data_IF_768411130311
#
_entry.id   IF_768411130311
#
_cell.length_a   1.000
_cell.length_b   1.000
_cell.length_c   1.000
_cell.angle_alpha   90.00
_cell.angle_beta   90.00
_cell.angle_gamma   90.00
#
_symmetry.space_group_name_H-M   'P 1'
#
loop_
_entity.id
_entity.type
_entity.pdbx_description
1 polymer ?
#
# COMPACT_ATOMS: atom_id res chain seq x y z
N UNK A 1 30.65 6.13 15.70
CA UNK A 1 29.93 6.35 16.21
C UNK A 1 28.69 5.50 15.73
N UNK A 2 27.74 4.85 17.29
CA UNK A 2 26.72 4.45 16.06
C UNK A 2 25.62 5.12 15.76
N UNK A 3 25.39 5.00 14.61
CA UNK A 3 24.17 5.51 14.25
C UNK A 3 23.13 4.14 14.73
N UNK A 4 22.13 5.38 15.26
CA UNK A 4 20.55 4.64 15.65
C UNK A 4 19.79 4.20 14.06
N UNK A 5 19.68 3.17 13.53
CA UNK A 5 19.08 3.00 12.30
C UNK A 5 17.71 3.10 12.89
N UNK A 6 16.72 3.78 12.91
CA UNK A 6 15.67 4.09 12.78
C UNK A 6 15.06 2.46 12.07
N UNK A 7 14.59 1.26 12.51
CA UNK A 7 14.02 -0.11 11.94
C UNK A 7 12.96 0.26 11.06
N UNK A 8 13.28 -0.21 9.97
CA UNK A 8 11.96 -1.10 8.99
C UNK A 8 11.08 -1.23 9.54
N UNK A 9 10.81 -2.04 10.95
CA UNK A 9 9.94 -2.45 11.64
C UNK A 9 8.37 -2.21 11.64
N UNK A 10 8.07 -1.01 12.00
CA UNK A 10 7.00 -0.69 11.75
C UNK A 10 6.31 -0.63 10.38
N UNK A 11 7.19 -0.92 9.28
CA UNK A 11 6.70 -1.12 7.77
C UNK A 11 5.89 -1.84 7.44
N UNK A 12 6.77 -3.16 7.82
CA UNK A 12 6.21 -4.50 7.53
C UNK A 12 4.57 -5.20 8.78
N UNK A 13 4.81 -4.59 9.73
CA UNK A 13 3.78 -4.91 10.33
C UNK A 13 2.31 -4.43 10.03
N UNK A 14 2.29 -3.41 9.71
CA UNK A 14 1.23 -2.51 8.59
C UNK A 14 0.40 -3.05 7.57
N UNK A 15 1.59 -3.24 6.55
CA UNK A 15 1.22 -3.76 5.31
C UNK A 15 0.47 -5.35 5.85
N UNK A 16 0.71 -6.03 6.37
CA UNK A 16 0.04 -7.56 6.66
C UNK A 16 -0.72 -7.58 7.47
N UNK A 17 -1.21 -6.44 8.07
CA UNK A 17 -2.14 -6.43 9.01
C UNK A 17 -3.28 -5.82 8.28
N UNK A 18 -3.27 -5.09 7.37
CA UNK A 18 -4.65 -4.86 6.65
C UNK A 18 -4.70 -5.85 5.53
N UNK A 19 -4.04 -6.53 4.57
CA UNK A 19 -4.36 -7.79 3.63
C UNK A 19 -5.24 -8.60 4.49
N UNK A 20 -4.82 -9.08 5.51
CA UNK A 20 -5.55 -10.43 6.29
C UNK A 20 -6.81 -10.37 6.26
N UNK A 21 -7.75 -9.31 5.73
CA UNK A 21 -9.74 -8.90 5.99
C UNK A 21 -9.96 -8.98 4.86
N UNK A 22 -9.40 -9.16 3.49
CA UNK A 22 -10.11 -8.54 2.59
C UNK A 22 -10.38 -9.90 1.37
N UNK A 23 -10.01 -11.48 1.80
CA UNK A 23 -9.80 -13.06 1.15
C UNK A 23 -10.88 -13.63 2.08
N UNK A 24 -11.95 -13.56 2.46
CA UNK A 24 -12.44 -14.85 2.70
C UNK A 24 -14.12 -14.73 2.14
N UNK A 25 -14.57 -15.28 0.74
CA UNK A 25 -15.24 -15.31 0.17
C UNK A 25 -15.58 -15.64 -1.29
N UNK A 26 -15.19 -16.94 -1.78
CA UNK A 26 -15.61 -17.56 -2.17
C UNK A 26 -15.41 -18.85 -1.98
N UNK A 27 -15.52 -19.94 -0.99
CA UNK A 27 -15.47 -21.49 -1.71
C UNK A 27 -16.63 -22.36 -0.87
N UNK A 28 -16.91 -22.56 -2.33
CA UNK A 28 -17.93 -23.98 -1.60
C UNK A 28 -19.43 -24.14 -1.50
N UNK A 29 -20.39 -24.40 -3.09
CA UNK A 29 -21.36 -24.68 -3.19
C UNK A 29 -21.85 -25.91 -2.69
N UNK A 30 -22.43 -25.65 -1.26
CA UNK A 30 -22.45 -27.35 -0.14
C UNK A 30 -24.06 -26.87 -0.21
N UNK A 31 -24.96 -27.44 -0.71
CA UNK A 31 -26.20 -27.59 -0.56
C UNK A 31 -26.55 -27.89 0.63
N UNK A 32 -26.51 -26.81 1.72
CA UNK A 32 -27.36 -27.23 3.29
C UNK A 32 -28.74 -26.49 3.12
N UNK A 33 -29.44 -27.35 3.47
CA UNK A 33 -31.14 -27.35 3.44
C UNK A 33 -31.05 -25.89 3.78
N UNK A 34 -31.82 -24.70 3.17
CA UNK A 34 -32.19 -23.70 3.51
C UNK A 34 -33.64 -23.76 3.92
N UNK A 35 -33.64 -24.26 5.56
CA UNK A 35 -34.84 -23.48 6.12
C UNK A 35 -35.74 -22.36 5.48
N UNK A 36 -36.76 -22.02 5.25
CA UNK A 36 -37.52 -21.39 5.17
C UNK A 36 -37.28 -20.26 5.68
N UNK A 37 -36.89 -18.97 5.35
CA UNK A 37 -36.77 -17.52 6.16
C UNK A 37 -38.25 -17.62 6.20
N UNK A 38 -38.36 -17.34 8.20
CA UNK A 38 -39.80 -17.03 8.26
C UNK A 38 -40.32 -15.42 7.41
N UNK A 39 -41.22 -14.95 6.97
CA UNK A 39 -41.68 -13.87 6.36
C UNK A 39 -41.71 -12.59 6.81
N UNK A 40 -40.76 -12.63 7.79
CA UNK A 40 -40.72 -11.45 9.40
C UNK A 40 -39.49 -10.82 9.17
N UNK A 41 -37.96 -11.87 8.30
CA UNK A 41 -36.97 -11.38 8.60
C UNK A 41 -36.40 -9.69 7.71
N UNK A 42 -36.13 -9.19 8.92
CA UNK A 42 -35.87 -7.29 8.51
C UNK A 42 -35.31 -7.47 7.39
N UNK A 43 -35.53 -6.46 6.67
CA UNK A 43 -34.68 -6.10 4.92
C UNK A 43 -34.24 -4.97 5.18
N UNK A 44 -33.92 -4.28 3.85
CA UNK A 44 -33.19 -2.71 3.95
C UNK A 44 -34.56 -1.91 3.34
N UNK A 45 -35.76 -2.62 3.30
CA UNK A 45 -36.76 -1.44 3.32
C UNK A 45 -37.38 -1.30 4.81
N UNK A 46 -36.98 -1.87 6.07
CA UNK A 46 -37.15 -1.98 7.13
C UNK A 46 -36.20 -0.65 7.42
N UNK A 47 -35.12 -0.26 7.13
CA UNK A 47 -34.28 1.09 7.64
C UNK A 47 -35.09 2.03 7.39
N UNK A 48 -35.09 3.29 8.76
CA UNK A 48 -35.01 4.67 8.12
C UNK A 48 -33.41 5.36 8.40
N UNK A 49 -33.05 6.25 7.35
CA UNK A 49 -31.71 6.84 7.80
C UNK A 49 -31.56 8.47 7.74
N UNK A 50 -31.27 8.82 8.75
CA UNK A 50 -31.05 10.23 8.86
C UNK A 50 -29.82 11.08 8.62
N UNK A 51 -29.52 11.61 7.76
CA UNK A 51 -28.41 12.28 6.71
C UNK A 51 -27.61 13.35 7.95
N UNK A 52 -26.56 13.70 8.50
CA UNK A 52 -26.30 14.65 9.10
C UNK A 52 -25.07 14.92 9.13
N UNK A 53 -24.11 16.07 9.21
CA UNK A 53 -22.56 16.23 9.57
C UNK A 53 -22.60 16.20 11.11
N UNK A 54 -21.63 15.00 11.85
CA UNK A 54 -20.99 14.78 12.85
C UNK A 54 -19.70 15.54 13.57
N UNK A 55 -19.52 16.18 14.07
CA UNK A 55 -18.05 16.89 14.41
C UNK A 55 -17.69 15.71 15.22
N UNK A 56 -16.20 14.98 15.19
CA UNK A 56 -15.45 14.51 15.92
C UNK A 56 -13.99 15.01 16.35
N UNK A 57 -13.88 14.53 17.51
CA UNK A 57 -12.81 14.68 18.15
C UNK A 57 -11.59 13.46 17.36
N UNK A 58 -10.94 14.41 17.13
CA UNK A 58 -9.37 13.73 16.19
C UNK A 58 -8.99 12.70 16.78
N UNK A 59 -8.47 12.73 17.96
CA UNK A 59 -7.56 11.82 18.72
C UNK A 59 -8.32 10.49 19.17
N UNK A 60 -9.51 10.34 19.07
CA UNK A 60 -10.57 9.60 20.31
C UNK A 60 -11.76 8.86 19.34
N UNK A 61 -11.56 9.68 17.72
CA UNK A 61 -13.11 9.33 17.08
C UNK A 61 -14.45 9.69 17.67
N UNK A 62 -14.77 10.26 18.81
CA UNK A 62 -15.68 10.30 19.58
C UNK A 62 -16.54 11.51 19.09
N UNK A 63 -17.99 11.31 18.85
CA UNK A 63 -18.76 12.38 18.42
C UNK A 63 -19.03 13.50 19.73
N UNK A 64 -18.60 14.51 19.45
CA UNK A 64 -18.52 15.90 20.12
C UNK A 64 -20.17 16.58 19.85
N UNK A 65 -20.72 16.72 18.30
CA UNK A 65 -21.95 17.60 18.18
C UNK A 65 -22.44 16.88 16.50
N UNK A 66 -23.80 17.59 16.51
CA UNK A 66 -24.21 17.05 15.64
C UNK A 66 -24.68 18.79 14.82
N UNK A 67 -24.36 19.06 13.65
CA UNK A 67 -24.20 20.30 13.00
C UNK A 67 -25.52 20.52 11.97
N UNK A 68 -26.13 19.46 11.58
CA UNK A 68 -27.34 19.20 10.82
C UNK A 68 -26.79 18.76 9.46
N UNK A 69 -26.92 19.25 8.15
CA UNK A 69 -26.13 18.81 6.86
C UNK A 69 -25.48 20.06 6.01
N UNK A 70 -25.16 21.38 7.23
CA UNK A 70 -24.14 21.93 6.28
C UNK A 70 -23.00 22.54 7.65
N UNK A 71 -21.76 23.01 7.23
CA UNK A 71 -20.95 23.07 7.90
C UNK A 71 -20.22 24.18 7.42
N UNK A 72 -19.70 24.66 8.56
CA UNK A 72 -18.94 26.38 8.02
C UNK A 72 -17.19 25.57 8.61
N UNK A 73 -16.55 25.54 7.86
CA UNK A 73 -15.09 24.89 8.31
C UNK A 73 -14.79 25.95 9.30
N UNK A 74 -14.70 27.37 9.20
CA UNK A 74 -14.61 28.44 10.32
C UNK A 74 -15.03 27.62 11.89
N UNK A 75 -16.02 27.30 12.21
CA UNK A 75 -16.81 26.72 12.87
C UNK A 75 -15.73 25.59 13.57
N UNK A 76 -15.33 24.64 13.36
CA UNK A 76 -14.67 23.58 13.57
C UNK A 76 -13.12 24.15 14.24
N UNK A 77 -13.09 23.03 15.92
CA UNK A 77 -12.00 23.72 16.42
C UNK A 77 -11.02 22.66 15.88
N UNK A 78 -9.59 23.26 16.69
CA UNK A 78 -8.50 22.37 16.81
C UNK A 78 -8.63 21.28 17.17
N UNK A 79 -8.20 19.98 16.51
CA UNK A 79 -8.16 19.04 16.70
C UNK A 79 -9.85 17.93 16.53
N UNK A 80 -10.64 18.89 16.39
CA UNK A 80 -12.00 18.24 15.91
C UNK A 80 -12.09 17.98 13.99
N UNK A 81 -13.38 17.56 13.51
CA UNK A 81 -13.46 17.16 12.12
C UNK A 81 -14.60 16.83 12.15
N UNK A 82 -15.60 17.46 10.85
CA UNK A 82 -16.45 17.08 10.88
C UNK A 82 -16.57 15.68 9.52
N UNK A 83 -17.71 15.25 9.70
CA UNK A 83 -17.90 13.87 8.89
C UNK A 83 -18.98 13.77 8.58
N UNK A 84 -19.20 13.70 7.01
CA UNK A 84 -21.14 12.79 6.43
C UNK A 84 -21.29 11.45 6.99
N UNK A 85 -22.29 12.15 8.10
CA UNK A 85 -23.01 10.55 8.48
C UNK A 85 -24.22 10.66 8.32
N UNK A 86 -24.48 8.94 8.28
CA UNK A 86 -25.69 8.71 8.20
C UNK A 86 -26.55 7.64 9.64
N UNK A 87 -27.34 8.51 10.26
CA UNK A 87 -28.18 7.89 11.66
C UNK A 87 -28.99 6.87 10.84
N UNK A 88 -28.72 5.72 10.90
CA UNK A 88 -29.75 4.38 10.75
C UNK A 88 -30.63 4.14 11.60
N UNK A 89 -31.92 3.79 11.33
CA UNK A 89 -32.84 2.79 12.57
C UNK A 89 -33.43 1.79 11.81
N UNK A 90 -32.87 0.65 12.50
CA UNK A 90 -34.08 -0.65 11.97
C UNK A 90 -34.90 -0.44 12.90
N UNK A 91 -36.11 -0.44 12.04
CA UNK A 91 -37.81 0.00 12.50
C UNK A 91 -38.58 -1.84 12.73
N UNK A 92 -37.87 -2.29 12.12
CA UNK A 92 -38.45 -4.25 12.29
C UNK A 92 -38.26 -4.89 13.86
N UNK A 93 -39.32 -5.59 14.34
CA UNK A 93 -38.76 -6.56 15.13
C UNK A 93 -37.80 -7.66 15.10
N UNK A 94 -37.21 -7.97 14.26
CA UNK A 94 -35.91 -8.70 13.81
C UNK A 94 -34.83 -7.77 13.65
N UNK A 95 -33.70 -8.49 13.73
CA UNK A 95 -32.19 -7.74 13.78
C UNK A 95 -31.98 -7.87 12.05
N UNK A 96 -31.30 -7.28 11.79
CA UNK A 96 -30.98 -6.78 10.76
C UNK A 96 -29.49 -7.88 10.29
N UNK A 97 -29.20 -8.34 9.35
CA UNK A 97 -27.63 -8.73 9.19
C UNK A 97 -27.24 -7.93 7.78
N UNK A 98 -26.34 -7.60 7.99
CA UNK A 98 -25.33 -6.55 7.03
C UNK A 98 -24.28 -7.12 6.73
N UNK A 99 -24.32 -7.56 5.34
CA UNK A 99 -22.95 -8.38 5.11
C UNK A 99 -21.63 -7.90 4.30
N UNK A 100 -22.54 -6.28 3.73
CA UNK A 100 -21.49 -5.02 3.23
C UNK A 100 -22.65 -3.87 3.50
N UNK A 101 -21.63 -2.73 3.84
CA UNK A 101 -22.45 -1.43 4.03
C UNK A 101 -20.93 -0.20 3.38
N UNK A 102 -21.36 0.80 3.33
CA UNK A 102 -20.60 1.64 2.30
C UNK A 102 -21.22 3.08 2.14
N UNK A 103 -20.16 4.17 2.23
CA UNK A 103 -20.70 5.43 2.08
C UNK A 103 -19.72 5.67 0.52
N UNK A 104 -20.63 6.19 -0.44
CA UNK A 104 -20.00 7.02 -1.36
C UNK A 104 -19.87 8.69 -1.14
N UNK A 105 -19.37 9.53 -1.53
CA UNK A 105 -19.26 10.78 -2.07
C UNK A 105 -18.74 11.54 -3.11
N UNK A 106 -20.00 11.77 -3.95
CA UNK A 106 -19.47 12.63 -5.03
C UNK A 106 -19.28 11.18 -6.37
N UNK A 107 -19.58 10.45 -5.98
CA UNK A 107 -19.05 9.02 -6.62
C UNK A 107 -18.20 8.50 -6.88
N UNK A 108 -17.22 9.05 -5.86
CA UNK A 108 -15.94 8.31 -5.45
C UNK A 108 -15.63 6.87 -5.07
N UNK A 109 -14.92 6.21 -4.74
CA UNK A 109 -14.65 4.98 -4.73
C UNK A 109 -15.91 4.64 -2.94
N UNK A 110 -16.03 3.81 -2.85
CA UNK A 110 -16.69 3.73 -1.31
C UNK A 110 -16.11 3.38 -0.20
N UNK A 111 -16.48 3.78 0.76
CA UNK A 111 -16.22 3.74 2.07
C UNK A 111 -17.17 2.56 3.27
N UNK A 112 -16.22 1.30 3.30
CA UNK A 112 -17.36 0.17 3.89
C UNK A 112 -16.90 -0.10 5.10
N UNK A 113 -17.94 -0.97 5.68
CA UNK A 113 -17.53 -1.68 6.86
C UNK A 113 -17.80 -3.04 6.68
N UNK A 114 -17.23 -4.23 7.28
CA UNK A 114 -17.45 -5.40 7.71
C UNK A 114 -18.70 -5.69 8.20
N UNK A 115 -19.04 -7.31 8.12
CA UNK A 115 -20.22 -7.80 8.19
C UNK A 115 -20.65 -6.90 10.23
N UNK A 116 -21.75 -7.09 10.25
CA UNK A 116 -22.33 -6.58 11.33
C UNK A 116 -23.64 -6.74 11.20
N UNK A 117 -24.22 -6.80 12.44
CA UNK A 117 -25.79 -6.85 12.80
C UNK A 117 -26.36 -5.95 13.38
N UNK A 118 -27.31 -5.17 13.23
CA UNK A 118 -28.38 -3.95 13.32
C UNK A 118 -29.38 -4.43 14.06
N UNK A 119 -29.57 -4.40 15.36
CA UNK A 119 -30.35 -4.65 16.35
C UNK A 119 -32.00 -4.67 15.92
N UNK A 120 -32.85 -5.46 16.34
CA UNK A 120 -34.26 -4.76 15.76
C UNK A 120 -34.67 -3.74 17.00
N UNK A 121 -34.90 -2.64 16.59
CA UNK A 121 -35.73 -1.47 16.75
C UNK A 121 -34.69 -0.44 17.57
N UNK A 122 -33.31 -0.91 16.85
CA UNK A 122 -31.98 0.00 17.31
C UNK A 122 -31.26 1.07 16.07
N UNK A 123 -30.56 1.61 16.36
CA UNK A 123 -29.78 2.60 16.04
C UNK A 123 -28.46 2.53 15.55
N UNK A 124 -28.01 2.47 14.49
CA UNK A 124 -26.44 2.50 14.44
C UNK A 124 -25.80 3.97 13.23
N UNK A 125 -24.64 4.28 13.45
CA UNK A 125 -24.37 5.56 12.75
C UNK A 125 -23.02 4.74 11.99
N UNK A 126 -23.16 5.32 10.66
CA UNK A 126 -22.60 4.86 9.68
C UNK A 126 -21.73 6.53 9.37
N UNK A 127 -20.56 6.67 9.12
CA UNK A 127 -19.71 7.74 8.91
C UNK A 127 -18.71 7.50 7.73
N UNK A 128 -18.08 8.61 7.17
CA UNK A 128 -16.99 8.73 6.24
C UNK A 128 -15.60 9.20 7.70
N UNK A 129 -15.00 8.05 7.78
CA UNK A 129 -13.58 8.26 8.81
C UNK A 129 -12.73 9.61 8.24
N UNK A 130 -12.07 10.08 9.54
CA UNK A 130 -11.05 11.10 9.15
C UNK A 130 -10.53 11.29 7.94
N UNK A 131 -9.48 10.11 7.74
CA UNK A 131 -8.91 10.07 6.59
C UNK A 131 -9.18 10.03 5.29
N UNK A 132 -10.33 9.99 5.21
CA UNK A 132 -11.61 10.03 4.47
C UNK A 132 -11.83 11.22 3.59
N UNK A 133 -11.82 12.20 5.09
CA UNK A 133 -12.91 13.16 4.85
C UNK A 133 -12.35 14.25 4.67
N UNK A 134 -10.80 14.41 4.34
CA UNK A 134 -10.26 15.32 3.97
C UNK A 134 -9.75 15.70 2.02
N UNK A 135 -9.85 14.36 1.50
CA UNK A 135 -10.28 14.00 0.30
C UNK A 135 -11.55 14.96 0.16
N UNK A 136 -12.81 14.86 0.67
CA UNK A 136 -14.19 15.44 0.28
C UNK A 136 -14.61 16.84 0.91
N UNK A 137 -13.50 17.22 1.58
CA UNK A 137 -14.18 18.58 2.39
C UNK A 137 -13.20 19.71 1.43
N UNK A 138 -14.53 20.22 0.45
CA UNK A 138 -14.23 21.22 -0.52
C UNK A 138 -15.09 22.24 -0.02
N UNK A 139 -15.62 23.17 -0.68
CA UNK A 139 -16.28 24.49 0.04
C UNK A 139 -17.62 23.70 -1.56
N UNK A 140 -19.02 23.91 -1.32
CA UNK A 140 -19.92 23.67 -1.95
C UNK A 140 -20.96 22.70 -1.48
N UNK A 141 -21.34 22.13 -2.62
CA UNK A 141 -22.31 20.60 -2.25
C UNK A 141 -22.06 19.68 -2.28
N UNK A 142 -21.78 18.58 -1.60
CA UNK A 142 -21.14 17.30 -2.01
C UNK A 142 -22.38 16.54 -1.45
N UNK A 143 -22.67 15.27 -2.37
CA UNK A 143 -23.25 13.95 -2.21
C UNK A 143 -23.16 12.87 -2.05
N UNK A 144 -23.38 12.80 -0.50
CA UNK A 144 -23.13 11.46 0.18
C UNK A 144 -24.16 10.05 -0.20
N UNK A 145 -23.84 9.17 -0.34
CA UNK A 145 -24.75 8.15 -0.37
C UNK A 145 -24.88 6.70 0.04
N UNK A 146 -25.38 6.41 1.37
CA UNK A 146 -25.31 5.10 2.01
C UNK A 146 -25.77 3.94 1.51
N UNK A 147 -25.12 2.71 1.47
CA UNK A 147 -25.48 1.39 0.41
C UNK A 147 -25.27 0.80 1.94
N UNK A 148 -26.36 -0.34 1.64
CA UNK A 148 -26.10 -1.76 3.09
C UNK A 148 -26.73 -2.77 2.01
N UNK A 149 -26.20 -3.37 1.88
CA UNK A 149 -26.16 -4.92 1.02
C UNK A 149 -26.27 -4.78 -0.15
N UNK A 150 -25.88 -4.27 -0.74
CA UNK A 150 -26.02 -3.21 -2.16
C UNK A 150 -26.96 -2.56 -1.98
N UNK A 151 -28.07 -2.24 -1.27
CA UNK A 151 -29.43 -1.64 -1.89
C UNK A 151 -28.97 0.12 -1.23
N UNK A 152 -29.37 1.30 -1.59
CA UNK A 152 -29.19 2.14 -1.81
C UNK A 152 -30.06 2.71 -0.72
N UNK A 153 -29.51 2.93 0.30
CA UNK A 153 -30.64 2.83 2.02
C UNK A 153 -30.84 4.65 1.73
N UNK A 154 -30.09 6.11 1.56
CA UNK A 154 -30.46 7.26 1.52
C UNK A 154 -29.18 7.67 1.06
N UNK A 155 -29.34 8.59 0.01
CA UNK A 155 -28.77 9.48 -0.47
C UNK A 155 -28.83 11.37 0.22
N UNK A 156 -28.09 11.92 0.16
CA UNK A 156 -28.27 13.75 0.61
C UNK A 156 -27.02 14.29 0.42
N UNK A 157 -27.39 15.31 0.11
CA UNK A 157 -26.76 17.00 -0.11
C UNK A 157 -26.39 17.82 1.38
N UNK A 158 -24.72 17.54 1.20
CA UNK A 158 -24.37 18.08 2.24
C UNK A 158 -23.28 19.40 1.84
N UNK A 159 -23.61 20.63 2.14
CA UNK A 159 -23.12 21.89 2.25
C UNK A 159 -22.12 22.22 3.38
N UNK A 160 -20.58 22.45 2.47
CA UNK A 160 -19.29 23.06 3.12
C UNK A 160 -19.27 24.07 2.72
N UNK A 161 -19.20 25.49 4.39
CA UNK A 161 -19.63 26.46 3.13
C UNK A 161 -18.00 27.36 4.28
N UNK A 162 -17.33 28.72 4.32
CA UNK A 162 -15.93 28.91 4.68
C UNK A 162 -15.16 29.35 3.63
N UNK A 163 -15.42 28.72 2.60
CA UNK A 163 -14.20 28.88 1.05
C UNK A 163 -12.53 28.04 1.66
N UNK A 164 -12.39 27.66 2.79
CA UNK A 164 -11.40 27.07 2.95
C UNK A 164 -11.30 25.69 2.46
N UNK A 165 -9.88 25.59 2.32
CA UNK A 165 -9.29 23.90 1.94
C UNK A 165 -9.43 23.23 3.51
N UNK A 166 -8.83 22.05 3.44
CA UNK A 166 -8.76 21.63 5.07
C UNK A 166 -7.41 21.21 5.24
N UNK A 167 -6.26 21.97 4.61
CA UNK A 167 -4.98 22.34 4.25
C UNK A 167 -5.40 23.92 5.01
N UNK A 168 -6.42 24.37 5.32
CA UNK A 168 -6.19 26.07 5.62
C UNK A 168 -7.07 26.05 7.05
N UNK A 169 -7.82 24.96 7.54
CA UNK A 169 -8.26 24.55 8.54
C UNK A 169 -6.88 23.53 9.59
N UNK A 170 -6.45 22.57 9.09
CA UNK A 170 -6.01 21.77 9.68
C UNK A 170 -4.40 22.37 8.61
N UNK A 171 -3.02 23.23 9.09
CA UNK A 171 -2.48 23.59 8.38
C UNK A 171 -1.23 22.72 7.83
N UNK A 172 -0.94 21.93 6.92
CA UNK A 172 0.04 20.90 6.81
C UNK A 172 1.72 21.58 6.96
N UNK A 173 2.92 20.97 7.87
CA UNK A 173 3.76 21.54 8.14
C UNK A 173 4.18 22.26 6.78
N UNK A 174 5.20 22.91 6.66
CA UNK A 174 5.92 23.73 5.64
C UNK A 174 6.72 23.14 5.34
N UNK A 175 7.74 23.05 3.99
CA UNK A 175 9.06 22.55 4.10
C UNK A 175 10.36 22.38 4.69
N UNK A 176 10.17 24.00 5.62
CA UNK A 176 11.52 24.01 6.35
C UNK A 176 10.83 23.39 7.60
N UNK A 177 9.81 22.99 8.42
CA UNK A 177 9.27 22.58 9.10
C UNK A 177 9.64 21.13 9.54
N UNK A 178 9.19 20.49 7.72
CA UNK A 178 9.79 18.87 7.72
C UNK A 178 10.96 18.74 7.44
N UNK A 179 12.09 19.52 7.09
CA UNK A 179 12.89 19.03 6.87
C UNK A 179 13.82 19.60 8.54
N UNK A 180 13.47 20.33 9.18
CA UNK A 180 14.02 20.25 10.59
C UNK A 180 13.30 19.36 11.15
N UNK A 181 12.19 19.32 10.90
CA UNK A 181 11.43 17.34 11.83
C UNK A 181 12.35 16.49 11.61
N UNK A 182 12.83 16.14 10.28
CA UNK A 182 13.29 15.31 9.32
C UNK A 182 15.10 15.19 9.86
N UNK A 183 15.50 16.14 10.27
CA UNK A 183 16.96 16.80 10.81
C UNK A 183 17.35 16.19 11.89
N UNK A 184 15.64 16.78 12.59
CA UNK A 184 16.06 16.60 14.72
C UNK A 184 15.78 15.07 14.75
N UNK A 185 15.02 14.81 14.09
CA UNK A 185 14.44 13.27 14.07
C UNK A 185 14.95 12.05 13.43
N UNK A 186 16.23 12.77 12.66
CA UNK A 186 17.18 11.91 11.81
C UNK A 186 16.39 10.61 11.25
N UNK A 187 15.13 11.03 10.71
CA UNK A 187 14.24 10.39 9.75
C UNK A 187 14.33 10.66 8.26
N UNK A 188 14.07 9.76 7.55
CA UNK A 188 13.53 9.18 6.25
C UNK A 188 12.92 10.45 5.80
N UNK A 189 12.40 11.09 4.63
CA UNK A 189 10.93 11.52 3.86
C UNK A 189 10.31 10.57 3.74
N UNK A 190 9.10 11.17 3.47
CA UNK A 190 8.20 9.97 3.02
C UNK A 190 8.32 9.41 1.91
N UNK A 191 7.60 8.02 2.02
CA UNK A 191 8.37 6.68 1.53
C UNK A 191 6.76 6.46 1.54
N UNK A 192 6.34 6.19 0.18
CA UNK A 192 4.84 5.66 -0.49
C UNK A 192 4.86 4.31 -1.27
N UNK A 193 4.61 3.46 -0.62
CA UNK A 193 4.54 2.20 -0.92
C UNK A 193 3.06 1.60 -2.14
N UNK A 194 3.24 0.49 -2.87
CA UNK A 194 1.99 0.13 -3.11
C UNK A 194 2.08 -1.30 -3.38
N UNK A 195 0.86 -1.66 -2.21
CA UNK A 195 0.87 -3.04 -2.33
C UNK A 195 0.04 -4.21 -3.54
N UNK A 196 0.41 -4.75 -4.45
CA UNK A 196 -0.45 -5.05 -5.34
C UNK A 196 -1.43 -6.50 -5.35
N UNK A 197 -2.39 -5.89 -5.72
CA UNK A 197 -3.52 -6.46 -5.40
C UNK A 197 -3.92 -8.07 -6.23
N UNK A 198 -2.94 -8.85 -5.56
CA UNK A 198 -2.44 -10.96 -5.90
C UNK A 198 -2.85 -11.50 -4.20
N UNK A 199 -2.88 -12.37 -4.79
CA UNK A 199 -3.67 -13.00 -3.77
C UNK A 199 -2.67 -13.49 -2.96
N UNK A 200 -2.81 -13.63 -2.14
CA UNK A 200 -2.33 -14.52 -1.09
C UNK A 200 -1.76 -15.42 -0.71
N UNK A 201 -0.43 -15.57 -0.86
CA UNK A 201 0.12 -17.27 -0.78
C UNK A 201 0.33 -17.74 -2.26
N UNK A 202 0.04 -16.89 -3.48
CA UNK A 202 0.15 -16.97 -4.93
C UNK A 202 1.91 -16.88 -5.07
N UNK A 203 2.32 -17.82 -6.05
CA UNK A 203 3.41 -18.01 -6.57
C UNK A 203 3.70 -17.56 -7.71
N UNK A 204 5.15 -16.96 -8.49
CA UNK A 204 5.69 -16.52 -9.86
C UNK A 204 6.58 -16.74 -9.57
N UNK A 205 7.45 -17.27 -11.06
CA UNK A 205 7.99 -17.44 -11.90
C UNK A 205 8.51 -16.25 -12.73
N UNK A 206 7.89 -15.22 -12.65
CA UNK A 206 8.17 -14.05 -13.64
C UNK A 206 8.03 -12.68 -13.16
N UNK A 207 7.84 -11.60 -12.52
CA UNK A 207 7.85 -10.21 -12.46
C UNK A 207 7.97 -8.79 -13.42
N UNK A 208 7.81 -8.41 -14.24
CA UNK A 208 7.65 -7.66 -14.64
C UNK A 208 6.92 -5.70 -14.05
N UNK A 209 7.73 -4.48 -14.22
CA UNK A 209 6.94 -4.07 -14.28
C UNK A 209 7.31 -2.45 -15.13
N UNK A 210 6.83 -1.52 -15.83
CA UNK A 210 7.10 -0.27 -16.16
C UNK A 210 7.42 0.20 -15.43
N UNK A 211 8.44 1.11 -15.39
CA UNK A 211 8.77 2.62 -14.39
C UNK A 211 9.50 3.72 -14.90
N UNK A 212 8.85 4.76 -14.48
CA UNK A 212 9.38 5.93 -15.26
C UNK A 212 9.41 6.83 -13.46
N UNK A 213 10.54 7.99 -13.58
CA UNK A 213 10.85 8.99 -12.31
C UNK A 213 11.31 10.26 -13.31
N UNK A 214 10.80 11.32 -13.43
CA UNK A 214 10.67 12.32 -13.71
C UNK A 214 11.50 13.03 -13.47
N UNK A 215 11.54 13.04 -12.03
CA UNK A 215 12.52 13.98 -10.96
C UNK A 215 13.03 12.96 -9.71
N UNK A 216 14.24 12.48 -9.84
CA UNK A 216 14.68 11.34 -8.98
C UNK A 216 16.34 12.16 -8.02
N UNK A 217 16.23 13.01 -7.67
CA UNK A 217 17.29 13.58 -6.41
C UNK A 217 18.38 12.38 -6.38
N UNK A 218 19.46 12.70 -5.53
CA UNK A 218 20.03 12.28 -4.64
C UNK A 218 19.73 11.67 -3.65
N UNK A 219 19.86 10.03 -3.24
CA UNK A 219 18.96 9.65 -1.81
C UNK A 219 17.74 9.32 -2.82
N UNK A 220 17.35 8.98 -3.67
CA UNK A 220 16.16 8.40 -4.13
C UNK A 220 16.41 6.68 -4.52
N UNK A 221 15.28 5.99 -4.18
CA UNK A 221 15.12 4.33 -4.06
C UNK A 221 13.87 4.55 -4.88
N UNK A 222 13.57 3.58 -5.79
CA UNK A 222 12.57 3.24 -6.82
C UNK A 222 12.75 1.63 -6.45
N UNK A 223 12.03 1.37 -5.56
CA UNK A 223 12.00 0.19 -5.47
C UNK A 223 10.54 -0.59 -6.34
N UNK A 224 10.96 -0.92 -7.73
CA UNK A 224 9.88 -1.95 -8.40
C UNK A 224 9.40 -3.08 -8.24
N UNK A 225 10.00 -4.39 -7.39
CA UNK A 225 9.63 -5.04 -6.71
C UNK A 225 10.20 -5.56 -5.38
N UNK A 226 9.18 -5.91 -4.85
CA UNK A 226 9.45 -6.50 -3.22
C UNK A 226 8.61 -7.44 -3.46
N UNK A 227 8.79 -8.89 -2.68
CA UNK A 227 8.46 -10.16 -2.49
C UNK A 227 8.36 -10.64 -1.62
N UNK A 228 7.74 -11.29 -0.76
CA UNK A 228 7.50 -12.41 0.26
C UNK A 228 8.43 -13.60 -0.38
N UNK A 229 9.26 -14.11 1.07
CA UNK A 229 10.17 -15.30 0.29
C UNK A 229 8.82 -16.33 0.72
N UNK A 230 9.54 -17.59 -0.67
CA UNK A 230 8.66 -18.34 -0.66
C UNK A 230 9.20 -19.59 -0.07
N UNK A 231 9.14 -20.11 0.93
CA UNK A 231 9.76 -21.14 1.82
C UNK A 231 8.81 -21.93 2.23
N UNK A 232 8.06 -22.62 0.67
CA UNK A 232 6.64 -23.43 1.08
C UNK A 232 7.74 -24.82 0.78
N UNK A 233 8.55 -25.43 -0.11
CA UNK A 233 9.38 -26.93 -0.67
C UNK A 233 10.34 -27.20 0.76
N UNK A 234 11.11 -25.46 1.25
CA UNK A 234 11.73 -25.60 2.76
C UNK A 234 11.05 -26.12 3.83
N UNK A 235 9.90 -25.49 4.17
CA UNK A 235 9.02 -26.04 5.79
C UNK A 235 8.62 -27.28 5.10
N UNK A 236 8.57 -27.84 4.30
CA UNK A 236 8.15 -29.42 4.23
C UNK A 236 8.77 -30.32 4.92
N UNK A 237 10.38 -29.53 5.24
CA UNK A 237 11.72 -30.10 5.91
C UNK A 237 11.81 -29.54 7.10
N UNK A 238 11.43 -28.37 7.12
CA UNK A 238 11.52 -27.42 8.36
C UNK A 238 10.97 -26.35 8.38
N UNK A 239 9.75 -27.00 9.42
CA UNK A 239 8.24 -26.51 9.58
C UNK A 239 8.54 -24.41 10.08
N UNK A 240 9.88 -24.89 10.65
CA UNK A 240 10.14 -23.47 11.46
C UNK A 240 10.86 -22.29 10.28
N UNK A 241 11.58 -22.84 9.25
CA UNK A 241 11.91 -22.17 8.18
C UNK A 241 11.20 -20.74 8.16
N UNK A 242 12.11 -19.49 8.09
CA UNK A 242 11.88 -17.86 8.08
C UNK A 242 12.75 -17.00 7.77
N UNK A 243 12.27 -15.75 7.57
CA UNK A 243 13.25 -15.01 7.08
C UNK A 243 12.93 -13.56 8.18
N UNK A 244 13.98 -13.10 8.23
CA UNK A 244 14.32 -12.17 9.58
C UNK A 244 12.57 -10.77 9.32
N UNK A 245 12.37 -10.90 8.56
CA UNK A 245 10.53 -10.24 8.46
C UNK A 245 9.82 -11.35 7.25
N UNK A 246 8.98 -12.01 7.68
CA UNK A 246 8.23 -12.87 7.21
C UNK A 246 7.58 -12.62 6.04
N UNK A 247 7.19 -11.10 5.67
CA UNK A 247 6.78 -10.65 4.43
C UNK A 247 7.73 -10.11 3.49
N UNK A 248 8.95 -10.42 3.73
CA UNK A 248 10.36 -9.68 3.01
C UNK A 248 11.17 -10.83 2.41
N UNK A 249 11.41 -11.82 1.27
CA UNK A 249 12.19 -12.49 0.75
C UNK A 249 13.12 -11.50 -0.05
N UNK A 250 12.85 -10.69 -0.51
CA UNK A 250 13.82 -9.89 -1.62
C UNK A 250 13.23 -8.51 -2.50
N UNK A 251 14.32 -7.76 -2.55
CA UNK A 251 13.85 -6.51 -3.39
C UNK A 251 14.65 -6.09 -4.82
N UNK A 252 14.23 -5.26 -5.52
CA UNK A 252 14.90 -5.01 -6.80
C UNK A 252 14.33 -3.84 -6.97
N UNK A 253 14.87 -3.02 -7.67
CA UNK A 253 15.15 -1.41 -7.89
C UNK A 253 16.27 -0.70 -8.04
N UNK A 254 16.05 0.57 -8.52
CA UNK A 254 17.01 1.49 -9.13
C UNK A 254 17.08 2.34 -8.00
N UNK A 255 18.22 3.28 -8.29
CA UNK A 255 18.82 4.11 -7.15
C UNK A 255 19.53 5.60 -7.79
N UNK A 256 19.07 6.48 -7.35
CA UNK A 256 20.03 7.75 -7.43
C UNK A 256 20.87 7.90 -6.06
N UNK A 257 21.84 7.40 -5.85
CA UNK A 257 22.48 7.18 -4.37
C UNK A 257 22.79 8.21 -4.22
N UNK A 258 23.39 8.63 -2.85
CA UNK A 258 23.68 10.19 -2.13
C UNK A 258 25.35 10.40 -2.57
N UNK A 259 25.79 10.24 -3.39
CA UNK A 259 27.48 10.50 -3.82
C UNK A 259 27.08 10.22 -5.23
N UNK A 260 26.02 10.19 -5.65
CA UNK A 260 25.69 11.11 -6.86
C UNK A 260 25.67 9.90 -8.42
N UNK A 261 25.55 8.11 -7.83
CA UNK A 261 25.64 7.70 -9.10
C UNK A 261 24.03 6.64 -8.93
N UNK A 262 24.44 6.74 -10.11
CA UNK A 262 23.14 5.78 -10.74
C UNK A 262 23.28 4.16 -11.04
N UNK A 263 22.32 3.25 -10.42
CA UNK A 263 22.55 2.00 -9.78
C UNK A 263 21.49 1.34 -9.88
N UNK A 264 21.72 -0.07 -10.36
CA UNK A 264 20.00 -0.85 -9.82
C UNK A 264 20.86 -1.94 -8.50
N UNK A 265 20.06 -2.31 -7.74
CA UNK A 265 19.82 -3.45 -6.58
C UNK A 265 19.52 -4.51 -6.91
N UNK A 266 19.48 -5.76 -6.23
CA UNK A 266 19.07 -6.85 -6.23
C UNK A 266 19.33 -7.19 -4.79
N UNK A 267 18.35 -7.73 -3.83
CA UNK A 267 18.66 -7.78 -2.59
C UNK A 267 17.73 -9.21 -2.25
N UNK A 268 18.64 -10.17 -1.44
CA UNK A 268 18.05 -11.14 -0.63
C UNK A 268 17.89 -10.81 0.49
N UNK A 269 17.08 -11.64 1.72
CA UNK A 269 16.93 -11.74 3.06
C UNK A 269 17.71 -13.26 3.30
N UNK A 270 18.09 -13.16 4.64
CA UNK A 270 18.89 -14.40 4.57
C UNK A 270 17.44 -15.42 5.08
N UNK A 271 17.83 -17.05 5.30
CA UNK A 271 16.56 -17.72 5.71
C UNK A 271 17.36 -18.60 6.77
N UNK A 272 16.59 -18.86 8.04
CA UNK A 272 16.80 -19.74 8.52
C UNK A 272 16.09 -20.42 9.33
N UNK A 273 16.74 -22.05 9.19
CA UNK A 273 16.17 -22.91 9.83
C UNK A 273 16.41 -23.62 11.23
N UNK A 274 16.00 -24.36 11.83
CA UNK A 274 16.47 -25.61 12.84
C UNK A 274 16.47 -26.30 12.13
N UNK A 275 17.85 -27.63 12.36
CA UNK A 275 18.03 -28.30 11.98
C UNK A 275 17.76 -30.07 13.00
N UNK A 276 17.83 -30.87 12.36
CA UNK A 276 17.10 -32.04 13.09
C UNK A 276 18.23 -32.34 14.61
N UNK A 277 19.57 -31.71 14.77
CA UNK A 277 20.23 -31.73 15.87
C UNK A 277 19.97 -30.21 16.75
N UNK A 278 18.86 -29.82 16.54
CA UNK A 278 18.29 -28.34 17.01
C UNK A 278 19.25 -27.35 16.46
N UNK A 279 19.79 -26.90 16.32
CA UNK A 279 21.06 -25.98 15.77
C UNK A 279 20.31 -25.25 14.24
N UNK A 280 20.60 -24.17 14.80
CA UNK A 280 19.97 -22.85 14.30
C UNK A 280 21.07 -23.23 12.47
N UNK A 281 20.46 -23.25 10.74
CA UNK A 281 21.06 -23.08 10.09
C UNK A 281 20.38 -21.68 9.30
N UNK A 282 22.03 -21.05 8.04
CA UNK A 282 21.45 -19.77 7.71
C UNK A 282 21.49 -20.25 6.45
N UNK A 283 21.21 -19.89 5.41
CA UNK A 283 20.50 -19.73 4.16
C UNK A 283 21.22 -18.97 3.66
N UNK A 284 22.05 -18.35 2.37
CA UNK A 284 22.53 -16.85 2.27
C UNK A 284 22.39 -17.20 0.67
N UNK A 285 21.67 -16.32 -0.10
CA UNK A 285 21.60 -16.37 -1.56
C UNK A 285 23.06 -16.15 -1.89
N UNK A 286 23.38 -17.08 -3.10
CA UNK A 286 24.27 -16.44 -3.83
C UNK A 286 24.38 -15.77 -5.17
N UNK A 287 25.57 -15.19 -5.25
CA UNK A 287 25.50 -13.78 -6.49
C UNK A 287 26.26 -15.21 -7.57
N UNK A 288 25.65 -15.32 -8.90
CA UNK A 288 26.34 -15.53 -9.68
C UNK A 288 26.44 -15.13 -10.94
N UNK A 289 25.54 -13.76 -11.37
CA UNK A 289 25.79 -12.53 -12.03
C UNK A 289 25.73 -11.65 -11.39
N UNK A 290 26.34 -10.44 -12.08
CA UNK A 290 27.97 -10.29 -12.63
C UNK A 290 28.90 -11.41 -12.18
N UNK A 291 29.91 -11.93 -12.81
CA UNK A 291 31.40 -12.35 -11.76
C UNK A 291 31.63 -11.95 -10.78
N UNK A 292 32.22 -12.82 -9.57
CA UNK A 292 31.36 -12.33 -8.30
C UNK A 292 33.07 -10.93 -8.08
N UNK A 293 32.44 -9.63 -7.80
CA UNK A 293 33.50 -8.98 -6.91
C UNK A 293 32.43 -9.60 -5.45
N UNK A 294 33.24 -9.80 -4.30
CA UNK A 294 32.32 -9.77 -3.04
C UNK A 294 30.87 -9.43 -2.74
N UNK A 295 30.03 -10.34 -2.43
CA UNK A 295 28.64 -10.07 -2.20
C UNK A 295 28.90 -9.13 -1.17
N UNK A 296 27.88 -8.07 -1.21
CA UNK A 296 27.81 -7.18 0.17
C UNK A 296 26.70 -7.51 0.66
N UNK A 297 27.23 -7.72 2.02
CA UNK A 297 26.49 -8.28 2.90
C UNK A 297 25.71 -7.24 3.89
N UNK A 298 24.27 -6.73 3.98
CA UNK A 298 23.22 -5.80 4.96
C UNK A 298 23.14 -6.31 5.57
N UNK A 299 23.08 -5.53 7.06
CA UNK A 299 22.29 -5.55 8.44
C UNK A 299 22.10 -4.47 9.11
N UNK A 300 21.27 -4.20 9.84
CA UNK A 300 20.69 -3.66 10.35
C UNK A 300 19.01 -3.43 10.52
N UNK A 301 18.62 -4.02 9.19
CA UNK A 301 16.72 -4.20 8.60
C UNK A 301 16.71 -6.17 8.55
N UNK A 302 17.79 -6.48 9.69
CA UNK A 302 17.84 -7.94 9.57
C UNK A 302 19.08 -8.29 8.78
N UNK A 303 19.80 -9.69 8.07
CA UNK A 303 20.76 -10.05 7.73
C UNK A 303 20.11 -10.04 6.32
N UNK A 304 21.11 -10.21 5.33
CA UNK A 304 20.93 -10.69 3.89
C UNK A 304 22.44 -10.07 3.14
N UNK A 305 22.50 -9.93 1.34
CA UNK A 305 23.34 -10.16 0.61
C UNK A 305 22.29 -9.20 -0.20
N UNK A 306 23.35 -8.27 -0.93
CA UNK A 306 22.91 -7.42 -2.28
C UNK A 306 23.68 -7.22 -3.35
N UNK A 307 23.32 -7.47 -4.32
CA UNK A 307 24.54 -6.62 -5.24
C UNK A 307 23.61 -5.33 -5.57
N UNK A 308 24.41 -4.38 -6.14
CA UNK A 308 24.28 -2.67 -6.88
C UNK A 308 25.11 -3.02 -7.92
N UNK A 309 24.39 -2.79 -9.23
CA UNK A 309 25.37 -2.66 -10.26
C UNK A 309 24.65 -1.26 -10.91
N UNK A 310 26.27 -0.61 -11.41
CA UNK A 310 26.42 0.53 -12.00
C UNK A 310 25.32 0.71 -13.27
N UNK A 311 24.28 1.62 -13.23
CA UNK A 311 23.38 1.71 -14.03
C UNK A 311 22.61 2.71 -14.61
N UNK A 312 23.54 3.43 -15.61
CA UNK A 312 22.90 5.11 -15.87
C UNK A 312 21.51 5.81 -16.43
N UNK A 313 20.69 4.76 -15.92
CA UNK A 313 19.19 5.16 -15.86
C UNK A 313 19.01 6.92 -15.64
N UNK A 314 18.07 7.50 -16.47
CA UNK A 314 18.01 8.52 -16.68
C UNK A 314 16.13 8.58 -16.22
N UNK A 315 15.89 10.45 -15.61
CA UNK A 315 14.63 11.27 -15.56
C UNK A 315 14.14 11.29 -16.78
N UNK A 316 12.78 10.99 -16.45
CA UNK A 316 11.96 11.38 -17.47
C UNK A 316 11.93 9.84 -18.84
N UNK A 317 12.80 9.03 -18.49
CA UNK A 317 12.39 7.84 -19.58
C UNK A 317 11.60 6.91 -19.12
N UNK A 318 10.94 5.77 -20.17
CA UNK A 318 10.57 4.70 -19.20
C UNK A 318 11.57 3.46 -19.32
N UNK A 319 11.86 3.12 -18.63
CA UNK A 319 12.16 1.27 -18.34
C UNK A 319 11.34 0.35 -17.99
N UNK A 320 11.40 -1.09 -18.66
CA UNK A 320 11.23 -1.95 -18.11
C UNK A 320 11.99 -3.18 -17.35
N UNK A 321 11.83 -2.91 -15.70
CA UNK A 321 12.66 -4.17 -15.09
C UNK A 321 11.61 -5.31 -15.15
N UNK A 322 12.28 -6.55 -15.21
CA UNK A 322 12.08 -8.29 -15.16
C UNK A 322 12.95 -8.81 -14.10
N UNK A 323 12.20 -9.31 -13.25
CA UNK A 323 12.51 -10.54 -12.58
C UNK A 323 12.07 -12.05 -13.20
N UNK A 324 13.20 -12.63 -13.59
CA UNK A 324 12.43 -14.47 -13.81
C UNK A 324 13.59 -15.33 -12.77
N UNK A 325 12.73 -16.36 -12.79
CA UNK A 325 13.33 -17.33 -12.19
C UNK A 325 13.30 -18.56 -12.66
N UNK A 326 14.36 -18.86 -12.77
CA UNK A 326 14.76 -20.52 -13.27
C UNK A 326 15.38 -21.72 -12.20
N UNK A 327 15.19 -23.20 -12.79
CA UNK A 327 15.86 -23.89 -11.93
C UNK A 327 17.39 -23.82 -11.94
N UNK A 328 18.38 -23.67 -11.22
CA UNK A 328 19.94 -24.38 -11.38
C UNK A 328 20.02 -25.61 -11.43
N UNK A 329 21.08 -26.07 -12.34
CA UNK A 329 22.04 -26.93 -12.27
C UNK A 329 21.89 -28.03 -11.02
N UNK A 330 21.68 -27.22 -9.80
CA UNK A 330 21.83 -27.67 -8.13
C UNK A 330 19.99 -28.38 -7.78
N UNK A 331 19.37 -27.86 -8.29
CA UNK A 331 18.18 -27.90 -8.41
C UNK A 331 17.38 -27.29 -7.38
N UNK A 332 18.46 -25.72 -7.25
CA UNK A 332 17.93 -24.28 -6.24
C UNK A 332 17.55 -23.44 -7.02
N UNK A 333 16.38 -22.16 -7.18
CA UNK A 333 16.39 -21.48 -7.64
C UNK A 333 17.03 -19.77 -7.90
N UNK A 334 17.19 -19.38 -9.29
CA UNK A 334 18.14 -18.42 -9.76
C UNK A 334 17.00 -17.56 -10.03
N UNK A 335 17.30 -16.32 -9.60
CA UNK A 335 16.55 -15.34 -9.84
C UNK A 335 17.57 -14.32 -10.84
N UNK A 336 17.04 -14.25 -11.73
CA UNK A 336 17.46 -13.00 -12.61
C UNK A 336 16.95 -11.46 -12.79
N UNK A 337 17.59 -10.69 -12.64
CA UNK A 337 17.16 -9.06 -12.74
C UNK A 337 17.71 -8.79 -13.58
N UNK A 338 16.60 -8.38 -14.91
CA UNK A 338 16.88 -7.70 -16.26
C UNK A 338 16.04 -6.64 -16.29
N UNK A 339 16.71 -5.71 -17.28
CA UNK A 339 15.96 -4.05 -17.16
C UNK A 339 16.23 -3.88 -19.14
N UNK A 340 14.93 -3.02 -19.15
CA UNK A 340 14.99 -2.99 -20.80
C UNK A 340 14.58 -1.45 -21.08
N UNK A 341 15.72 -0.88 -21.95
CA UNK A 341 15.11 0.51 -21.96
C UNK A 341 13.97 0.83 -22.96
N UNK A 342 12.75 0.75 -22.62
CA UNK A 342 12.02 1.12 -23.89
C UNK A 342 12.02 2.03 -24.69
N UNK A 343 12.54 3.14 -25.02
CA UNK A 343 12.92 3.92 -26.67
C UNK A 343 14.19 3.11 -27.01
N UNK A 344 14.75 2.36 -26.62
CA UNK A 344 15.65 1.63 -27.56
C UNK A 344 15.68 0.25 -27.54
N UNK A 345 14.65 -0.22 -26.82
CA UNK A 345 14.10 -1.69 -26.82
C UNK A 345 15.47 -2.51 -26.61
N UNK A 346 16.13 -1.80 -25.94
CA UNK A 346 17.91 -2.78 -25.37
C UNK A 346 17.70 -3.45 -23.97
N UNK A 347 17.74 -5.06 -24.22
CA UNK A 347 17.77 -5.24 -22.32
C UNK A 347 19.41 -5.50 -22.19
N UNK A 348 19.35 -5.73 -20.94
CA UNK A 348 21.06 -5.65 -19.78
C UNK A 348 20.41 -6.39 -18.83
N UNK A 349 21.39 -7.62 -18.67
CA UNK A 349 20.80 -8.49 -17.78
C UNK A 349 21.80 -7.69 -16.19
N UNK A 350 21.19 -7.24 -15.25
CA UNK A 350 21.93 -6.73 -14.18
C UNK A 350 22.36 -7.34 -12.97
N UNK A 351 21.57 -8.75 -12.65
CA UNK A 351 22.29 -9.09 -11.40
C UNK A 351 21.65 -11.00 -11.92
N UNK A 352 21.94 -11.98 -11.06
CA UNK A 352 21.73 -13.24 -10.65
C UNK A 352 22.13 -13.08 -10.02
N UNK A 353 21.02 -14.11 -8.62
CA UNK A 353 21.69 -15.24 -7.72
C UNK A 353 20.90 -16.22 -7.33
N UNK A 354 21.24 -17.02 -7.02
CA UNK A 354 21.01 -18.44 -6.21
C UNK A 354 20.27 -18.61 -5.19
N UNK A 355 18.83 -18.76 -5.01
CA UNK A 355 18.27 -18.18 -3.84
C UNK A 355 18.72 -19.38 -2.60
N UNK A 356 19.61 -20.74 -3.29
CA UNK A 356 20.18 -21.87 -2.35
C UNK A 356 19.42 -22.91 -2.01
N UNK A 357 17.94 -22.01 -2.29
CA UNK A 357 16.12 -23.15 -1.82
C UNK A 357 15.50 -23.40 -2.82
N UNK A 358 15.31 -24.68 -2.95
CA UNK A 358 15.01 -25.75 -4.21
C UNK A 358 13.23 -24.97 -4.25
N UNK A 359 12.58 -24.41 -5.60
CA UNK A 359 11.56 -24.08 -5.43
C UNK A 359 11.41 -22.92 -5.30
N UNK A 360 11.87 -21.88 -4.70
CA UNK A 360 12.03 -20.87 -4.06
C UNK A 360 11.42 -19.99 -5.45
N UNK A 361 9.87 -19.51 -4.85
CA UNK A 361 9.82 -18.15 -6.06
C UNK A 361 9.09 -16.99 -5.58
N UNK A 362 8.77 -16.27 -6.57
CA UNK A 362 8.76 -14.32 -6.10
C UNK A 362 7.01 -14.76 -5.44
N UNK A 363 6.75 -15.04 -3.95
CA UNK A 363 5.66 -15.16 -3.30
C UNK A 363 5.19 -13.53 -3.38
N UNK A 364 3.56 -13.69 -3.33
CA UNK A 364 2.83 -12.59 -2.71
C UNK A 364 2.54 -12.32 -1.95
N UNK A 365 2.09 -11.00 -0.83
CA UNK A 365 1.87 -9.88 -1.93
C UNK A 365 2.86 -9.33 -2.50
N UNK A 366 3.20 -8.91 -3.74
CA UNK A 366 4.07 -7.98 -4.29
C UNK A 366 4.35 -6.36 -3.84
N UNK A 367 5.10 -5.56 -3.72
CA UNK A 367 5.35 -4.15 -3.25
C UNK A 367 5.91 -3.76 -4.83
N UNK A 368 5.74 -2.17 -4.40
CA UNK A 368 6.96 -1.77 -4.88
C UNK A 368 6.94 -0.35 -4.20
N UNK A 369 7.75 0.64 -4.13
CA UNK A 369 8.05 2.19 -3.33
C UNK A 369 8.71 2.99 -3.76
N UNK A 370 8.27 4.06 -3.68
CA UNK A 370 9.68 5.27 -3.88
C UNK A 370 9.96 5.64 -1.95
N UNK A 371 11.35 6.14 -2.03
CA UNK A 371 11.64 6.42 -1.28
C UNK A 371 13.04 7.36 -1.08
N UNK A 372 12.96 8.02 0.12
CA UNK A 372 13.99 9.29 0.19
C UNK A 372 14.51 8.36 1.40
N UNK A 373 15.96 8.20 1.04
CA UNK A 373 16.75 7.74 2.49
C UNK A 373 17.90 8.35 2.45
N UNK A 374 17.66 9.62 2.02
CA UNK A 374 19.08 10.55 2.72
C UNK A 374 18.20 11.66 3.24
N UNK A 375 18.43 11.90 4.39
CA UNK A 375 17.64 12.98 5.04
C UNK A 375 17.99 14.55 4.75
N UNK A 376 18.71 14.65 4.28
CA UNK A 376 19.79 15.76 3.60
C UNK A 376 18.92 16.69 2.43
N UNK A 377 18.17 15.72 1.88
CA UNK A 377 17.72 15.98 0.30
C UNK A 377 16.27 15.92 0.95
N UNK A 378 15.59 15.89 2.07
CA UNK A 378 13.93 15.44 2.37
C UNK A 378 13.17 16.53 1.92
N UNK A 379 13.60 18.09 1.35
CA UNK A 379 13.13 19.06 0.49
C UNK A 379 12.86 18.61 -0.80
N UNK A 380 13.48 17.68 -1.56
CA UNK A 380 13.93 17.89 -2.53
C UNK A 380 12.20 16.50 -3.35
N UNK A 381 11.90 17.19 -4.68
CA UNK A 381 10.66 15.83 -5.35
C UNK A 381 11.80 15.31 -5.54
N UNK A 382 10.56 13.95 -5.37
CA UNK A 382 11.21 12.73 -6.11
C UNK A 382 9.43 12.41 -6.79
N UNK A 383 9.70 11.61 -7.87
CA UNK A 383 8.30 11.08 -8.61
C UNK A 383 8.57 9.62 -8.67
N UNK A 384 7.53 8.77 -9.17
CA UNK A 384 7.55 7.50 -9.58
C UNK A 384 6.44 7.29 -10.64
N UNK A 385 6.67 6.51 -11.58
CA UNK A 385 5.35 6.08 -12.41
C UNK A 385 5.78 4.80 -12.69
N UNK A 386 4.45 3.87 -12.40
CA UNK A 386 4.65 2.69 -12.64
C UNK A 386 3.14 1.95 -13.38
N UNK A 387 3.34 1.07 -14.95
CA UNK A 387 2.87 0.96 -15.30
C UNK A 387 3.21 -0.46 -16.07
N UNK A 388 1.96 -1.30 -17.04
CA UNK A 388 2.12 -2.65 -17.24
C UNK A 388 2.59 -3.92 -16.31
N UNK A 389 2.61 -3.95 -15.17
CA UNK A 389 2.86 -4.80 -13.74
C UNK A 389 2.06 -5.96 -14.64
N UNK A 390 2.58 -6.85 -14.60
CA UNK A 390 2.64 -8.28 -15.04
C UNK A 390 3.46 -9.56 -14.18
N UNK A 391 2.76 -10.57 -13.87
CA UNK A 391 3.35 -11.90 -13.36
C UNK A 391 2.75 -13.17 -13.72
N UNK A 392 3.57 -13.71 -13.66
CA UNK A 392 3.83 -15.33 -14.56
C UNK A 392 3.24 -16.25 -13.19
N UNK A 393 2.17 -16.83 -13.23
CA UNK A 393 2.11 -18.08 -12.08
C UNK A 393 2.93 -19.29 -12.27
N UNK A 394 3.60 -19.80 -11.44
CA UNK A 394 4.35 -20.95 -11.20
C UNK A 394 3.35 -21.98 -11.68
N UNK A 395 1.72 -22.10 -11.62
CA UNK A 395 1.06 -23.17 -12.08
C UNK A 395 0.73 -23.25 -13.48
N UNK A 396 0.84 -21.70 -14.06
CA UNK A 396 0.78 -21.76 -15.54
C UNK A 396 1.34 -20.75 -16.15
N UNK A 397 3.21 -21.18 -16.77
CA UNK A 397 3.84 -20.22 -16.95
C UNK A 397 3.78 -19.67 -18.27
N UNK A 398 2.90 -20.14 -19.19
CA UNK A 398 2.24 -19.60 -20.54
C UNK A 398 1.46 -18.50 -20.03
N UNK A 399 1.22 -18.29 -19.49
CA UNK A 399 -0.06 -17.17 -19.02
C UNK A 399 0.46 -15.92 -18.30
N UNK A 400 -0.13 -14.93 -18.78
CA UNK A 400 0.47 -13.75 -17.47
C UNK A 400 -0.96 -13.10 -17.05
N UNK A 401 -0.60 -12.82 -15.73
CA UNK A 401 -1.89 -11.57 -15.15
C UNK A 401 -1.35 -10.43 -15.26
N UNK A 402 -2.07 -9.48 -15.41
CA UNK A 402 -2.15 -8.29 -15.30
C UNK A 402 -2.37 -8.05 -14.12
N UNK A 403 -1.58 -7.09 -13.41
CA UNK A 403 -2.09 -6.33 -12.28
C UNK A 403 -2.38 -4.98 -12.37
N UNK A 404 -3.90 -4.85 -12.28
CA UNK A 404 -4.79 -4.13 -12.90
C UNK A 404 -5.14 -2.82 -11.15
N UNK A 405 -4.90 -3.42 -9.95
CA UNK A 405 -4.92 -2.87 -8.66
C UNK A 405 -4.12 -2.77 -7.64
N UNK A 406 -3.46 -1.18 -6.80
CA UNK A 406 -2.56 -1.91 -5.76
C UNK A 406 -2.99 -0.49 -4.87
N UNK A 407 -3.03 -1.07 -3.67
CA UNK A 407 -2.92 -0.70 -2.37
C UNK A 407 -2.03 0.39 -2.17
N UNK A 408 -2.25 1.88 -2.30
CA UNK A 408 -1.20 2.86 -2.18
C UNK A 408 -1.21 3.33 -0.96
N UNK A 409 -0.38 3.67 -0.59
CA UNK A 409 -0.21 4.33 1.04
C UNK A 409 1.01 4.85 1.13
N UNK A 410 0.77 6.19 1.90
CA UNK A 410 2.13 6.37 2.60
C UNK A 410 2.57 6.06 3.90
N UNK A 411 3.75 6.05 4.00
CA UNK A 411 4.29 4.78 4.84
C UNK A 411 5.39 5.44 5.78
N UNK A 412 5.32 5.32 7.11
CA UNK A 412 6.27 6.30 8.09
C UNK A 412 4.56 6.98 9.08
N UNK A 413 3.90 6.75 9.77
CA UNK A 413 3.03 7.09 10.80
C UNK A 413 3.97 8.59 11.48
N UNK A 414 4.64 9.37 10.67
CA UNK A 414 5.14 10.69 11.18
C UNK A 414 4.72 11.57 10.70
N UNK A 415 3.61 12.46 11.69
CA UNK A 415 2.44 13.33 11.65
C UNK A 415 3.08 14.70 10.41
N UNK A 416 4.44 14.91 11.12
CA UNK A 416 5.36 15.52 10.27
C UNK A 416 5.49 15.79 8.71
N UNK A 417 5.21 14.46 8.38
CA UNK A 417 5.42 14.43 6.31
C UNK A 417 3.96 14.27 6.02
N UNK A 418 3.21 14.29 6.87
CA UNK A 418 1.54 14.06 5.96
C UNK A 418 1.44 15.14 4.51
N UNK A 419 1.76 16.16 4.49
CA UNK A 419 1.72 17.72 3.83
C UNK A 419 2.28 17.08 2.70
N UNK A 420 3.52 16.30 2.79
CA UNK A 420 4.49 16.30 1.34
C UNK A 420 4.61 14.87 0.79
N UNK A 421 3.84 14.15 0.44
CA UNK A 421 3.17 13.69 -0.70
C UNK A 421 2.57 13.26 -1.05
N UNK A 422 1.88 12.88 -2.30
CA UNK A 422 0.70 12.57 -3.33
C UNK A 422 1.06 11.22 -4.14
N UNK A 423 -0.08 10.51 -3.92
CA UNK A 423 0.36 9.39 -4.95
C UNK A 423 -1.67 9.04 -5.56
N UNK A 424 -1.74 8.32 -6.30
CA UNK A 424 -3.01 8.06 -7.05
C UNK A 424 -2.60 7.18 -8.80
N UNK A 425 -3.96 6.82 -9.29
CA UNK A 425 -3.65 6.04 -10.71
C UNK A 425 -3.81 7.07 -11.69
N UNK A 426 -3.96 6.83 -12.77
CA UNK A 426 -4.07 7.95 -13.86
C UNK A 426 -3.97 7.03 -15.16
N UNK A 427 -4.80 6.78 -15.99
CA UNK A 427 -5.30 5.61 -17.22
C UNK A 427 -4.48 4.58 -16.68
N UNK A 428 -3.34 3.82 -17.37
CA UNK A 428 -2.48 2.45 -17.30
C UNK A 428 -1.51 2.80 -16.18
N UNK A 429 -1.73 3.90 -15.29
CA UNK A 429 -0.44 4.23 -14.37
C UNK A 429 -1.14 4.57 -13.06
N UNK A 430 0.09 3.59 -11.81
CA UNK A 430 -0.18 4.24 -11.19
C UNK A 430 1.20 5.29 -10.70
N UNK A 431 1.01 6.36 -9.64
CA UNK A 431 1.87 7.53 -9.48
C UNK A 431 1.95 8.01 -8.25
N UNK A 432 3.40 8.33 -7.94
CA UNK A 432 3.63 8.47 -6.60
C UNK A 432 4.91 10.10 -6.43
N UNK A 433 4.96 10.65 -5.26
CA UNK A 433 5.12 11.78 -4.83
C UNK A 433 5.61 12.15 -3.93
N UNK A 434 7.06 12.22 -3.93
CA UNK A 434 7.27 12.83 -2.34
C UNK A 434 8.03 13.78 -2.34
N UNK A 435 7.68 14.76 -1.18
CA UNK A 435 8.20 15.78 -0.88
C UNK A 435 7.89 17.11 -2.28
N UNK A 436 8.11 18.61 -1.71
CA UNK A 436 8.12 19.09 -3.02
C UNK A 436 6.11 19.89 -2.18
N UNK A 437 6.86 20.69 -1.17
CA UNK A 437 5.26 20.74 -0.66
C UNK A 437 4.31 22.07 -1.73
N UNK A 438 3.42 22.19 -1.33
CA UNK A 438 2.45 22.38 -2.01
C UNK A 438 1.94 22.39 -3.36
N UNK A 439 2.12 21.44 -4.11
CA UNK A 439 1.54 21.30 -5.54
C UNK A 439 0.67 20.79 -5.49
N UNK A 440 -0.71 20.97 -6.05
CA UNK A 440 -1.99 19.66 -7.09
C UNK A 440 -1.13 19.36 -7.72
N UNK A 441 -0.15 18.54 -7.23
CA UNK A 441 0.05 17.92 -8.75
C UNK A 441 -1.08 16.62 -8.54
N UNK A 442 -1.10 16.71 -9.67
CA UNK A 442 -2.12 15.25 -10.68
C UNK A 442 -3.70 15.69 -9.77
N UNK A 443 -3.65 16.80 -9.34
CA UNK A 443 -5.44 17.12 -8.79
C UNK A 443 -5.60 16.33 -7.13
N UNK A 444 -4.71 15.74 -6.77
CA UNK A 444 -4.80 15.01 -5.41
C UNK A 444 -3.69 15.78 -4.78
N UNK A 445 -4.70 16.37 -3.59
CA UNK A 445 -4.40 16.74 -2.57
C UNK A 445 -3.08 16.29 -1.69
N UNK A 446 -2.80 16.83 -0.62
CA UNK A 446 -1.73 17.12 0.61
C UNK A 446 -2.14 15.86 1.42
N UNK A 447 -1.88 14.98 1.86
CA UNK A 447 -2.49 14.14 3.26
C UNK A 447 -3.42 13.13 3.07
N UNK A 448 -3.51 12.19 1.81
CA UNK A 448 -4.26 11.26 1.40
C UNK A 448 -4.04 10.23 2.15
N UNK A 449 -5.26 9.47 3.16
CA UNK A 449 -5.15 8.54 3.19
C UNK A 449 -4.89 7.41 2.64
N UNK A 450 -4.27 5.90 2.99
CA UNK A 450 -4.17 5.02 2.12
C UNK A 450 -5.27 4.10 1.30
N UNK A 451 -5.65 3.72 0.38
CA UNK A 451 -6.83 3.47 -0.63
C UNK A 451 -6.41 1.85 -2.16
N UNK A 452 -6.75 1.63 -2.08
CA UNK A 452 -7.12 0.97 -3.66
C UNK A 452 -7.21 2.08 -4.73
N UNK A 453 -6.63 2.06 -6.15
CA UNK A 453 -6.44 2.05 -6.97
C UNK A 453 -6.40 1.36 -7.78
N UNK A 454 -6.92 1.78 -8.89
CA UNK A 454 -6.83 0.82 -10.44
C UNK A 454 -6.41 1.41 -10.99
N UNK A 455 -6.33 0.73 -12.50
CA UNK A 455 -5.38 1.40 -13.46
C UNK A 455 -6.24 -0.04 -14.69
N UNK A 456 -6.55 1.13 -15.90
CA UNK A 456 -7.51 0.79 -17.07
C UNK A 456 -6.30 -0.07 -18.16
#
# INVERSE_FOLDING_TARGET
>A
MNNPSVSRRSLITLASATASTAALGMMGAGSLGLSPKSADAATVQDLTARPCITVFDQATESSLREVGTSVDLASIGSGEYPSYCFVVQNNAADALDVWESYVTVDGSEPWGWTEHTIAAQSGTLYHVYYENMQRVLAEGNHTASLYINGELVCSATFTITCGQSWGDVFPFPSQEEIQQANQEAHCQAPYIAGCLGLQDGQRYISYSIDFKADAAPAGTYCCLAQWAPDLTVLRYSYPDAHCDYDSVGGYAGLQHRSQGDWVSILSFWNVYYTDEQGVTQTIQASLVYPEPDENSQFGGEGTGVHRIVQYPWQEGRWYRMQLRCSTSDAGTTLVDQWICDLETETWTQLCCYDTNIPGATLAAPGFFFLENYDPSTCGEVRTMEVANIQVTPIEDETSYINVQSAWLSPNGGEPAYSGSYAYGSQGNRFWAITSGVGGDWYGNGRGQAGGWYSVQ
#
